data_IF_271500220673
#
_entry.id   IF_271500220673
#
_cell.length_a   1.000
_cell.length_b   1.000
_cell.length_c   1.000
_cell.angle_alpha   90.00
_cell.angle_beta   90.00
_cell.angle_gamma   90.00
#
_symmetry.space_group_name_H-M   'P 1'
#
loop_
_entity.id
_entity.type
_entity.pdbx_description
1 polymer ?
#
# COMPACT_ATOMS: atom_id res chain seq x y z
N UNK A 1 -4.16 -64.33 -59.83
CA UNK A 1 -2.45 -63.28 -59.38
C UNK A 1 -3.05 -62.16 -59.66
N UNK A 2 -3.80 -61.43 -58.28
CA UNK A 2 -4.53 -59.58 -58.39
C UNK A 2 -3.35 -59.06 -57.61
N UNK A 3 -2.96 -58.26 -58.53
CA UNK A 3 -2.16 -57.05 -57.16
C UNK A 3 -2.83 -55.70 -57.24
N UNK A 4 -2.83 -55.60 -56.05
CA UNK A 4 -3.33 -54.64 -55.09
C UNK A 4 -2.60 -53.55 -55.23
N UNK A 5 -3.26 -52.34 -55.76
CA UNK A 5 -1.90 -51.02 -55.78
C UNK A 5 -2.37 -50.18 -54.75
N UNK A 6 -1.20 -50.16 -54.08
CA UNK A 6 -0.52 -49.28 -52.53
C UNK A 6 -0.88 -48.31 -53.15
N UNK A 7 -1.88 -47.26 -52.45
CA UNK A 7 -2.15 -46.31 -52.47
C UNK A 7 -1.32 -45.38 -51.59
N UNK A 8 -0.14 -44.22 -51.85
CA UNK A 8 0.48 -43.61 -51.07
C UNK A 8 0.31 -42.24 -50.41
N UNK A 9 -0.35 -42.22 -49.87
CA UNK A 9 -1.03 -40.63 -49.26
C UNK A 9 0.13 -40.22 -48.91
N UNK A 10 0.59 -38.80 -49.54
CA UNK A 10 1.26 -38.22 -49.43
C UNK A 10 0.59 -37.07 -48.43
N UNK A 11 0.85 -37.36 -47.40
CA UNK A 11 0.88 -36.17 -46.41
C UNK A 11 1.28 -34.81 -46.66
N UNK A 12 1.30 -33.82 -47.23
CA UNK A 12 1.38 -32.02 -47.64
C UNK A 12 1.24 -32.12 -45.71
N UNK A 13 2.51 -31.37 -45.65
CA UNK A 13 2.95 -30.94 -44.44
C UNK A 13 2.06 -29.11 -44.70
N UNK A 14 1.46 -29.37 -43.37
CA UNK A 14 0.00 -27.70 -43.52
C UNK A 14 1.62 -27.27 -43.23
N UNK A 15 1.95 -25.95 -44.55
CA UNK A 15 2.80 -24.64 -44.04
C UNK A 15 1.25 -24.25 -43.29
N UNK A 16 2.32 -23.95 -41.90
CA UNK A 16 1.52 -23.31 -40.78
C UNK A 16 1.86 -21.61 -41.11
N UNK A 17 0.52 -21.11 -41.66
CA UNK A 17 0.23 -19.70 -41.76
C UNK A 17 0.98 -18.58 -40.87
N UNK A 18 1.45 -17.85 -41.14
CA UNK A 18 2.22 -16.87 -40.34
C UNK A 18 1.12 -15.84 -40.07
N UNK A 19 0.85 -15.69 -38.96
CA UNK A 19 -0.48 -14.75 -38.66
C UNK A 19 -0.01 -13.78 -37.16
N UNK A 20 -0.85 -12.22 -37.33
CA UNK A 20 -0.41 -11.66 -36.20
C UNK A 20 -1.40 -12.46 -34.99
N UNK A 21 -0.77 -12.37 -33.80
CA UNK A 21 -1.45 -12.25 -32.57
C UNK A 21 -2.29 -11.23 -32.21
N UNK A 22 -3.59 -11.40 -32.22
CA UNK A 22 -4.40 -10.37 -31.67
C UNK A 22 -3.89 -9.34 -30.61
N UNK A 23 -3.75 -10.25 -29.53
CA UNK A 23 -3.58 -10.17 -27.70
C UNK A 23 -1.63 -10.47 -27.32
N UNK A 24 -1.08 -9.92 -26.58
CA UNK A 24 0.19 -10.44 -26.33
C UNK A 24 0.06 -9.47 -25.31
N UNK A 25 0.82 -10.67 -24.29
CA UNK A 25 1.56 -10.16 -22.83
C UNK A 25 2.98 -10.10 -23.07
N UNK A 26 3.93 -8.57 -22.77
CA UNK A 26 4.92 -9.25 -22.93
C UNK A 26 5.83 -8.62 -21.22
N UNK A 27 6.66 -9.82 -20.46
CA UNK A 27 7.07 -9.48 -19.47
C UNK A 27 8.62 -8.53 -19.80
N UNK A 28 9.14 -8.67 -20.62
CA UNK A 28 10.61 -7.99 -20.82
C UNK A 28 10.07 -6.44 -20.96
N UNK A 29 11.67 -5.67 -21.28
CA UNK A 29 11.32 -4.82 -21.34
C UNK A 29 11.42 -4.21 -23.57
N UNK A 30 11.73 -5.06 -23.70
CA UNK A 30 11.80 -5.56 -25.89
C UNK A 30 10.21 -6.06 -26.06
N UNK A 31 10.11 -6.22 -26.99
CA UNK A 31 9.01 -6.81 -28.43
C UNK A 31 10.29 -7.27 -29.37
N UNK A 32 10.04 -8.39 -29.39
CA UNK A 32 10.52 -9.17 -30.61
C UNK A 32 9.25 -9.70 -31.36
N UNK A 33 9.83 -10.31 -32.76
CA UNK A 33 8.78 -10.53 -33.89
C UNK A 33 7.91 -11.92 -33.54
N UNK A 34 8.71 -12.91 -32.72
CA UNK A 34 7.82 -14.04 -31.95
C UNK A 34 6.70 -13.88 -31.17
N UNK A 35 6.27 -12.34 -30.58
CA UNK A 35 5.70 -11.76 -29.67
C UNK A 35 4.35 -11.34 -30.70
N UNK A 36 4.88 -11.12 -32.10
CA UNK A 36 3.63 -10.42 -32.56
C UNK A 36 3.08 -11.42 -33.06
N UNK A 37 4.17 -12.83 -34.28
CA UNK A 37 3.66 -13.09 -35.19
C UNK A 37 3.75 -15.10 -34.21
N UNK A 38 2.92 -15.58 -34.61
CA UNK A 38 2.89 -17.02 -35.00
C UNK A 38 3.54 -17.43 -36.13
N UNK A 39 4.36 -18.05 -35.95
CA UNK A 39 5.17 -19.06 -36.95
C UNK A 39 6.46 -17.82 -37.20
N UNK A 40 6.97 -16.71 -36.63
CA UNK A 40 7.87 -16.52 -36.95
C UNK A 40 9.35 -16.68 -37.35
N UNK A 41 9.10 -18.18 -37.51
CA UNK A 41 10.44 -18.61 -38.01
C UNK A 41 12.10 -18.82 -37.41
N UNK A 42 12.91 -18.52 -38.35
CA UNK A 42 14.61 -18.52 -37.26
C UNK A 42 14.78 -17.13 -36.81
N UNK A 43 13.95 -16.15 -37.33
CA UNK A 43 14.04 -14.66 -36.82
C UNK A 43 12.51 -14.14 -35.56
N UNK A 44 12.22 -15.36 -34.82
CA UNK A 44 11.65 -15.24 -33.60
C UNK A 44 11.68 -14.28 -32.82
N UNK A 45 13.31 -14.41 -32.47
CA UNK A 45 14.20 -13.65 -31.68
C UNK A 45 14.48 -12.36 -31.98
N UNK A 46 14.35 -11.86 -33.19
CA UNK A 46 14.75 -10.54 -33.40
C UNK A 46 14.17 -9.47 -32.74
N UNK A 47 14.38 -8.44 -32.11
CA UNK A 47 14.38 -7.05 -31.21
C UNK A 47 13.04 -6.28 -32.13
N UNK A 48 12.37 -5.90 -32.20
CA UNK A 48 11.47 -4.91 -32.92
C UNK A 48 11.60 -3.72 -32.26
N UNK A 49 11.95 -3.31 -31.10
CA UNK A 49 11.60 -2.34 -30.35
C UNK A 49 11.34 -2.33 -28.93
N UNK A 50 11.37 -0.89 -28.03
CA UNK A 50 11.23 -1.14 -26.46
C UNK A 50 9.17 -1.82 -26.52
N UNK A 51 9.24 -2.25 -25.23
CA UNK A 51 7.82 -2.54 -24.71
C UNK A 51 7.37 -1.53 -24.03
N UNK A 52 6.03 -1.31 -24.04
CA UNK A 52 5.71 -0.53 -23.24
C UNK A 52 6.29 -0.15 -21.69
N UNK A 53 5.79 0.63 -20.76
CA UNK A 53 6.21 0.72 -19.75
C UNK A 53 5.26 -0.03 -18.90
N UNK A 54 5.76 -0.56 -17.77
CA UNK A 54 4.80 -1.27 -17.44
C UNK A 54 3.65 -0.84 -16.61
N UNK A 55 2.51 -1.77 -16.88
CA UNK A 55 0.84 -1.15 -17.06
C UNK A 55 0.66 -0.64 -17.90
N UNK A 56 1.33 -0.42 -19.56
CA UNK A 56 1.11 0.42 -20.43
C UNK A 56 0.35 -0.76 -21.31
N UNK A 57 0.20 -0.38 -22.45
CA UNK A 57 -0.77 -0.95 -23.53
C UNK A 57 0.12 -0.38 -25.11
N UNK A 58 0.41 -0.66 -26.23
CA UNK A 58 0.86 -0.73 -27.05
C UNK A 58 -0.31 -1.18 -28.26
N UNK A 59 0.02 -0.04 -29.12
CA UNK A 59 -1.40 -1.14 -30.66
C UNK A 59 -0.52 -0.52 -31.68
N UNK A 60 -0.66 -2.08 -32.25
CA UNK A 60 0.53 -2.17 -33.71
C UNK A 60 -0.54 -2.18 -34.55
N UNK A 61 -0.67 -1.15 -35.20
CA UNK A 61 -1.71 -1.43 -36.32
C UNK A 61 -1.27 -2.43 -37.90
N UNK A 62 -2.26 -2.76 -38.88
CA UNK A 62 -2.07 -3.77 -39.73
C UNK A 62 -0.93 -3.26 -40.71
N UNK A 63 -1.15 -1.79 -41.18
CA UNK A 63 0.29 -1.06 -41.72
C UNK A 63 1.22 -1.12 -41.27
N UNK A 64 1.88 -0.73 -39.71
CA UNK A 64 2.73 -1.14 -39.51
C UNK A 64 3.31 -2.99 -39.30
N UNK A 65 2.27 -3.86 -38.65
CA UNK A 65 2.52 -5.00 -38.75
C UNK A 65 3.17 -5.54 -40.09
N UNK A 66 2.69 -4.92 -41.61
CA UNK A 66 2.78 -5.45 -42.63
C UNK A 66 4.26 -4.94 -42.68
N UNK A 67 4.83 -3.81 -42.61
CA UNK A 67 5.77 -3.24 -42.62
C UNK A 67 6.97 -4.08 -41.79
N UNK A 68 6.51 -4.20 -39.96
CA UNK A 68 7.20 -5.76 -39.81
C UNK A 68 7.60 -6.70 -40.63
N UNK A 69 6.53 -7.22 -40.82
CA UNK A 69 6.52 -8.60 -41.87
C UNK A 69 7.38 -8.49 -42.96
N UNK A 70 7.37 -7.42 -43.91
CA UNK A 70 8.22 -7.53 -44.84
C UNK A 70 9.99 -7.38 -44.84
N UNK A 71 10.12 -6.56 -43.38
CA UNK A 71 11.44 -6.62 -43.09
C UNK A 71 12.31 -7.52 -42.60
N UNK A 72 11.10 -8.55 -41.94
CA UNK A 72 11.95 -9.74 -41.35
C UNK A 72 11.72 -10.71 -42.40
N UNK A 73 10.54 -10.73 -43.65
CA UNK A 73 10.74 -11.87 -44.63
C UNK A 73 9.83 -12.70 -44.77
N UNK A 74 8.74 -12.50 -43.34
CA UNK A 74 7.64 -12.95 -43.22
C UNK A 74 6.57 -13.04 -44.41
N UNK A 75 5.56 -14.26 -44.95
CA UNK A 75 4.76 -13.85 -46.05
C UNK A 75 3.38 -13.64 -45.51
N UNK A 76 3.57 -12.70 -44.63
CA UNK A 76 2.00 -11.93 -44.06
C UNK A 76 1.94 -10.56 -45.07
N UNK A 77 0.45 -11.17 -45.06
CA UNK A 77 -0.10 -9.10 -45.70
C UNK A 77 -1.65 -9.01 -44.82
N UNK A 78 -1.94 -8.05 -44.77
CA UNK A 78 -3.18 -7.65 -43.96
C UNK A 78 -4.43 -7.97 -44.89
N UNK A 79 -5.52 -8.65 -44.82
CA UNK A 79 -6.50 -9.12 -45.46
C UNK A 79 -7.37 -7.96 -45.60
N UNK A 80 -7.88 -7.33 -44.49
CA UNK A 80 -9.31 -5.79 -44.27
C UNK A 80 -8.72 -5.12 -44.17
N UNK A 81 -7.57 -4.35 -43.53
CA UNK A 81 -6.80 -3.25 -42.56
C UNK A 81 -7.37 -3.35 -41.28
N UNK A 82 -7.77 -4.80 -41.12
CA UNK A 82 -8.48 -4.00 -39.12
C UNK A 82 -7.52 -5.10 -38.40
N UNK A 83 -6.62 -5.56 -38.66
CA UNK A 83 -5.67 -6.15 -38.34
C UNK A 83 -5.23 -5.37 -37.19
N UNK A 84 -5.08 -6.18 -36.30
CA UNK A 84 -4.51 -4.93 -35.03
C UNK A 84 -3.74 -6.10 -33.88
N UNK A 85 -2.36 -5.76 -33.57
CA UNK A 85 -1.57 -6.82 -32.29
C UNK A 85 -2.06 -5.14 -31.20
N UNK A 86 -2.82 -5.86 -30.02
CA UNK A 86 -2.46 -5.67 -28.78
C UNK A 86 -1.36 -5.71 -28.10
N UNK A 87 -0.23 -4.94 -27.29
CA UNK A 87 0.83 -5.55 -26.74
C UNK A 87 0.24 -4.99 -25.61
N UNK A 88 -0.08 -5.73 -24.03
CA UNK A 88 0.19 -5.49 -22.70
C UNK A 88 1.53 -6.14 -22.25
N UNK A 89 2.19 -4.41 -21.02
CA UNK A 89 2.83 -5.02 -20.68
C UNK A 89 2.32 -4.99 -19.53
N UNK A 90 2.42 -6.09 -17.99
CA UNK A 90 2.11 -6.52 -16.68
C UNK A 90 2.77 -5.15 -16.06
N UNK A 91 2.42 -4.90 -14.90
CA UNK A 91 2.82 -3.87 -14.21
C UNK A 91 1.89 -3.56 -12.63
N UNK A 92 2.78 -3.24 -11.40
CA UNK A 92 1.94 -3.23 -10.27
C UNK A 92 2.31 -1.55 -10.02
N UNK A 93 1.48 -0.78 -9.21
CA UNK A 93 2.05 0.29 -8.58
C UNK A 93 3.23 -0.72 -7.46
N UNK A 94 4.08 0.80 -7.55
CA UNK A 94 5.36 0.22 -6.30
C UNK A 94 4.71 1.03 -5.03
N UNK A 95 5.03 -0.46 -3.85
CA UNK A 95 4.38 0.24 -2.28
C UNK A 95 4.95 1.53 -2.08
N UNK A 96 3.89 2.20 -1.96
CA UNK A 96 4.21 3.62 -1.07
C UNK A 96 4.76 3.77 0.28
N UNK A 97 4.68 2.17 1.40
CA UNK A 97 4.85 2.33 2.24
C UNK A 97 6.64 1.55 2.50
N UNK A 98 6.73 1.29 1.36
CA UNK A 98 8.41 1.38 0.66
C UNK A 98 9.04 2.24 0.48
N UNK A 99 8.54 3.02 -0.15
CA UNK A 99 9.32 4.54 -0.55
C UNK A 99 9.42 5.37 1.11
N UNK A 100 8.26 5.36 1.56
CA UNK A 100 8.64 5.99 2.94
C UNK A 100 9.52 5.76 3.87
N UNK A 101 9.79 4.25 3.70
CA UNK A 101 10.95 3.50 4.82
C UNK A 101 11.94 3.97 4.26
N UNK A 102 12.70 3.61 3.00
CA UNK A 102 13.56 4.15 2.19
C UNK A 102 13.72 5.69 2.30
N UNK A 103 12.98 6.25 2.43
CA UNK A 103 13.21 7.79 2.65
C UNK A 103 13.38 8.14 4.06
N UNK A 104 12.99 7.65 5.12
CA UNK A 104 12.89 7.80 6.14
C UNK A 104 14.48 6.93 6.78
N UNK A 105 15.15 6.43 6.19
CA UNK A 105 16.47 5.46 6.51
C UNK A 105 17.01 6.56 5.85
N UNK A 106 16.93 7.09 5.17
CA UNK A 106 18.25 8.09 4.41
C UNK A 106 17.64 9.30 4.92
N UNK A 107 17.11 9.89 6.02
CA UNK A 107 16.62 11.39 6.32
C UNK A 107 17.37 11.30 7.97
N UNK A 108 17.32 10.18 8.16
CA UNK A 108 17.47 9.50 9.72
C UNK A 108 19.20 9.82 10.42
N UNK A 109 19.94 10.08 9.22
CA UNK A 109 20.65 10.39 9.80
C UNK A 109 21.70 12.35 9.68
N UNK A 110 20.22 12.86 8.96
CA UNK A 110 20.36 14.42 9.21
C UNK A 110 19.71 15.09 10.14
N UNK A 111 18.64 14.29 10.80
CA UNK A 111 17.85 14.45 12.40
C UNK A 111 15.97 14.48 11.99
N UNK A 112 16.07 13.00 11.24
CA UNK A 112 14.71 13.36 10.93
C UNK A 112 14.44 12.14 12.02
N UNK A 113 13.35 12.86 13.50
CA UNK A 113 12.85 12.03 14.52
C UNK A 113 11.74 11.43 14.35
N UNK A 114 11.29 10.17 15.36
CA UNK A 114 10.77 9.22 15.21
C UNK A 114 8.92 10.01 15.22
N UNK A 115 9.21 11.26 16.00
CA UNK A 115 7.93 12.10 15.81
C UNK A 115 7.66 13.10 14.89
N UNK A 116 8.95 13.39 13.90
CA UNK A 116 8.44 13.27 12.75
C UNK A 116 7.53 12.60 11.66
N UNK A 117 7.30 13.55 10.65
CA UNK A 117 6.62 12.64 9.53
C UNK A 117 6.50 13.11 8.26
N UNK A 118 6.93 12.43 7.88
CA UNK A 118 7.18 13.08 5.96
C UNK A 118 5.87 13.18 5.20
N UNK A 119 5.28 13.93 4.71
CA UNK A 119 4.40 14.70 3.79
C UNK A 119 5.21 15.12 2.44
N UNK A 120 5.23 13.95 1.43
CA UNK A 120 5.69 13.69 0.39
C UNK A 120 4.27 14.88 -0.86
N UNK A 121 4.78 15.59 -1.44
CA UNK A 121 3.61 16.66 -2.02
C UNK A 121 4.10 16.10 -4.01
N UNK A 122 3.06 16.24 -4.29
CA UNK A 122 3.21 15.57 -5.79
C UNK A 122 3.49 14.35 -6.10
N UNK A 123 3.71 13.38 -5.11
CA UNK A 123 4.66 11.93 -5.22
C UNK A 123 3.38 10.85 -6.18
N UNK A 124 3.53 10.61 -7.32
CA UNK A 124 2.93 9.72 -8.06
C UNK A 124 3.28 8.61 -7.91
N UNK A 125 3.01 7.61 -7.65
CA UNK A 125 3.28 6.11 -7.52
C UNK A 125 3.76 5.28 -9.02
N UNK A 126 5.22 5.21 -9.03
CA UNK A 126 5.70 4.39 -10.27
C UNK A 126 5.33 3.10 -10.71
N UNK A 127 4.55 3.06 -11.50
CA UNK A 127 4.57 1.38 -12.03
C UNK A 127 5.70 0.66 -12.12
N UNK A 128 6.12 -0.52 -11.76
CA UNK A 128 7.01 -1.60 -11.97
C UNK A 128 6.75 -2.65 -12.26
N UNK A 129 7.53 -3.76 -13.45
CA UNK A 129 7.13 -4.66 -13.84
C UNK A 129 6.52 -5.59 -12.43
N UNK A 130 5.41 -6.56 -13.18
CA UNK A 130 4.44 -7.52 -11.94
C UNK A 130 5.16 -8.00 -10.95
N UNK A 131 6.41 -8.75 -11.70
CA UNK A 131 6.78 -10.01 -11.33
C UNK A 131 8.22 -9.82 -10.73
N UNK A 132 8.94 -8.30 -11.43
CA UNK A 132 10.49 -7.78 -10.87
C UNK A 132 10.51 -8.01 -9.30
N UNK A 133 11.88 -8.25 -9.24
CA UNK A 133 12.36 -7.84 -7.67
C UNK A 133 12.79 -6.16 -8.16
N UNK A 134 12.27 -5.71 -7.03
CA UNK A 134 12.81 -4.28 -6.71
C UNK A 134 13.32 -3.65 -5.63
N UNK A 135 14.48 -3.04 -5.66
CA UNK A 135 15.44 -2.02 -4.75
C UNK A 135 15.21 -0.76 -5.15
N UNK A 136 15.05 -0.13 -3.71
CA UNK A 136 14.86 1.20 -3.62
C UNK A 136 16.41 1.54 -3.10
N UNK A 137 17.03 2.71 -3.68
CA UNK A 137 18.21 3.50 -3.48
C UNK A 137 17.48 5.45 -3.18
N UNK A 138 17.89 5.71 -1.86
CA UNK A 138 17.73 7.28 -1.79
C UNK A 138 19.08 7.75 -2.47
N UNK A 139 19.16 9.21 -2.87
CA UNK A 139 20.08 9.89 -3.80
C UNK A 139 19.74 11.14 -3.29
N UNK A 140 20.89 11.88 -2.60
CA UNK A 140 21.22 13.32 -2.39
C UNK A 140 19.51 13.55 -1.68
N UNK A 141 19.46 12.86 -0.25
CA UNK A 141 18.85 13.34 0.76
C UNK A 141 18.94 14.66 1.43
N UNK A 142 18.17 15.53 1.60
CA UNK A 142 18.33 16.80 2.32
C UNK A 142 17.28 16.81 3.23
N UNK A 143 17.24 16.84 4.55
CA UNK A 143 16.68 17.33 5.62
C UNK A 143 16.55 19.29 6.02
N UNK A 144 15.71 19.63 5.35
CA UNK A 144 15.65 21.20 5.86
C UNK A 144 14.67 21.37 7.11
N UNK A 145 15.16 20.66 8.32
CA UNK A 145 14.08 20.63 9.62
C UNK A 145 14.08 22.26 10.33
N UNK A 146 14.24 23.58 9.73
CA UNK A 146 14.03 24.38 10.09
C UNK A 146 12.70 24.85 9.40
N UNK A 147 13.32 24.96 8.35
CA UNK A 147 11.85 24.87 7.12
C UNK A 147 10.79 23.81 6.72
N UNK A 148 10.82 22.74 7.97
CA UNK A 148 9.76 21.80 7.67
C UNK A 148 9.93 21.23 6.14
N UNK A 149 10.95 20.59 5.75
CA UNK A 149 10.96 20.08 4.26
C UNK A 149 11.60 19.51 4.47
N UNK A 150 11.60 18.53 2.99
CA UNK A 150 13.03 17.97 2.80
C UNK A 150 12.86 17.50 1.28
N UNK A 151 13.91 17.02 0.22
CA UNK A 151 14.40 16.94 -0.46
C UNK A 151 14.69 15.70 -1.17
N UNK A 152 14.78 14.79 -1.73
CA UNK A 152 15.65 13.55 -2.33
C UNK A 152 15.23 13.41 -4.13
N UNK A 153 16.03 12.12 -4.23
CA UNK A 153 16.09 11.80 -5.50
C UNK A 153 16.11 9.68 -5.09
N UNK A 154 14.50 9.34 -5.09
CA UNK A 154 14.38 7.83 -5.29
C UNK A 154 14.99 7.19 -6.23
N UNK A 155 16.03 6.26 -6.49
CA UNK A 155 16.36 5.65 -8.10
C UNK A 155 15.47 4.41 -7.35
N UNK A 156 14.72 3.80 -8.83
CA UNK A 156 14.10 2.35 -8.37
C UNK A 156 14.78 1.45 -9.58
N UNK A 157 15.07 0.05 -8.58
CA UNK A 157 16.37 -0.48 -9.76
C UNK A 157 14.77 -1.89 -9.80
N UNK A 158 15.13 -1.84 -10.71
CA UNK A 158 13.54 -3.02 -11.08
C UNK A 158 14.15 -4.05 -12.20
N UNK A 159 14.41 -5.19 -12.09
CA UNK A 159 14.77 -6.19 -13.38
C UNK A 159 13.74 -5.52 -14.65
N UNK A 160 14.37 -6.16 -15.72
CA UNK A 160 13.68 -5.51 -16.81
C UNK A 160 13.38 -4.65 -17.59
N UNK A 161 13.64 -3.16 -16.66
CA UNK A 161 13.52 -2.05 -16.97
C UNK A 161 14.91 -0.97 -16.44
N UNK A 162 15.11 0.38 -16.99
CA UNK A 162 16.07 1.33 -16.70
C UNK A 162 16.02 1.31 -15.31
N UNK A 163 16.75 1.89 -15.15
CA UNK A 163 16.66 2.91 -13.12
C UNK A 163 15.87 4.13 -13.39
N UNK A 164 14.97 3.77 -12.92
CA UNK A 164 14.48 4.97 -12.76
C UNK A 164 14.96 6.00 -11.51
N UNK A 165 14.79 7.27 -11.90
CA UNK A 165 14.92 8.48 -11.25
C UNK A 165 13.98 9.37 -10.87
N UNK A 166 13.02 9.79 -9.52
CA UNK A 166 12.11 10.26 -9.18
C UNK A 166 12.67 11.58 -8.37
N UNK A 167 12.98 12.18 -8.37
CA UNK A 167 12.55 13.58 -7.70
C UNK A 167 11.48 13.69 -6.34
N UNK A 168 12.23 13.46 -5.33
CA UNK A 168 10.74 14.00 -3.87
C UNK A 168 11.06 14.96 -3.47
N UNK A 169 9.96 15.56 -2.79
CA UNK A 169 10.04 16.83 -2.30
C UNK A 169 9.00 16.93 -1.65
N UNK A 170 8.82 17.59 0.01
CA UNK A 170 7.57 17.42 0.73
C UNK A 170 7.40 17.95 2.45
N UNK A 171 6.97 18.08 2.65
CA UNK A 171 6.95 18.43 4.13
C UNK A 171 7.27 17.75 5.76
N UNK A 172 8.01 18.40 6.51
CA UNK A 172 8.36 17.12 7.70
C UNK A 172 7.22 18.36 8.71
N UNK A 173 6.51 17.67 9.34
CA UNK A 173 5.70 17.51 10.08
C UNK A 173 6.31 17.30 11.54
N UNK A 174 5.91 17.86 13.32
CA UNK A 174 6.02 17.07 14.15
C UNK A 174 4.59 16.38 14.83
N UNK A 175 4.37 15.77 14.96
CA UNK A 175 3.68 14.68 15.22
C UNK A 175 3.53 14.50 16.92
N UNK A 176 2.63 14.83 18.02
CA UNK A 176 2.32 13.92 18.91
C UNK A 176 1.45 12.69 18.99
N UNK A 177 1.40 11.73 19.86
CA UNK A 177 0.91 10.48 20.13
C UNK A 177 -0.82 11.29 20.73
N UNK A 178 -1.70 10.61 20.14
CA UNK A 178 -3.01 11.01 20.45
C UNK A 178 -3.80 9.62 21.07
N UNK A 179 -4.45 9.33 22.01
CA UNK A 179 -5.11 7.93 22.24
C UNK A 179 -7.26 8.33 21.69
N UNK A 180 -7.21 7.30 20.99
CA UNK A 180 -8.41 6.89 19.99
C UNK A 180 -9.18 5.53 20.87
N UNK A 181 -10.38 6.05 20.35
CA UNK A 181 -11.31 4.39 21.15
C UNK A 181 -10.99 3.66 19.88
N UNK A 182 -10.66 2.32 20.20
CA UNK A 182 -11.06 0.95 18.69
C UNK A 182 -12.30 0.66 18.56
N UNK A 183 -13.39 1.00 19.09
CA UNK A 183 -14.95 0.77 19.22
C UNK A 183 -15.74 2.15 19.72
N UNK A 184 -16.85 1.72 19.51
CA UNK A 184 -17.66 2.52 20.62
C UNK A 184 -17.84 2.21 21.97
N UNK A 185 -17.69 3.40 22.42
CA UNK A 185 -18.02 3.14 24.15
C UNK A 185 -18.80 4.03 24.55
N UNK A 186 -19.63 3.39 25.59
CA UNK A 186 -21.16 4.02 26.36
C UNK A 186 -20.92 4.90 27.31
N UNK A 187 -21.70 6.12 27.61
CA UNK A 187 -21.40 6.52 28.70
C UNK A 187 -21.68 5.76 29.76
N UNK A 188 -20.47 5.90 30.85
CA UNK A 188 -20.51 5.24 32.31
C UNK A 188 -19.88 4.04 31.95
N UNK A 189 -19.20 3.68 30.66
CA UNK A 189 -18.41 2.86 30.17
C UNK A 189 -16.95 2.66 30.51
N UNK A 190 -16.19 1.68 31.57
CA UNK A 190 -14.76 1.72 32.14
C UNK A 190 -14.01 0.92 30.91
N UNK A 191 -13.00 2.15 30.35
CA UNK A 191 -12.22 1.91 29.25
C UNK A 191 -11.13 0.88 29.76
N UNK A 192 -10.92 0.00 29.17
CA UNK A 192 -9.75 -0.63 29.15
C UNK A 192 -8.58 -1.25 27.59
N UNK A 193 -7.59 -1.13 28.34
CA UNK A 193 -6.53 -1.22 27.42
C UNK A 193 -6.76 -1.48 25.90
N UNK A 194 -7.96 -2.78 25.83
CA UNK A 194 -8.22 -3.36 24.46
C UNK A 194 -9.03 -2.20 23.97
N UNK A 195 -9.44 -1.25 24.37
CA UNK A 195 -10.59 -0.35 23.81
C UNK A 195 -10.01 0.83 23.39
N UNK A 196 -9.01 0.85 23.39
CA UNK A 196 -8.26 2.35 22.81
C UNK A 196 -6.90 1.84 21.99
N UNK A 197 -6.30 3.00 21.41
CA UNK A 197 -4.85 3.01 20.55
C UNK A 197 -4.55 3.92 20.84
N UNK A 198 -2.95 4.16 20.44
CA UNK A 198 -2.17 4.93 20.21
C UNK A 198 -1.84 5.28 18.90
N UNK A 199 -2.17 6.82 18.36
CA UNK A 199 -2.18 7.08 17.06
C UNK A 199 -1.24 8.53 17.17
N UNK A 200 -0.37 8.59 16.04
CA UNK A 200 0.14 9.41 15.94
C UNK A 200 -0.40 10.63 15.08
N UNK A 201 -0.28 12.31 15.47
CA UNK A 201 -1.15 12.83 14.55
C UNK A 201 -0.52 14.35 14.41
N UNK A 202 -0.75 14.84 13.00
CA UNK A 202 0.37 15.90 13.85
C UNK A 202 -0.01 17.09 14.72
N UNK A 203 0.73 18.05 15.23
CA UNK A 203 0.52 18.43 15.87
C UNK A 203 -0.54 19.45 16.31
N UNK A 204 -0.42 20.51 14.69
CA UNK A 204 -1.85 21.08 14.50
C UNK A 204 -3.28 20.66 14.19
N UNK A 205 -3.58 19.47 14.55
CA UNK A 205 -4.90 18.32 14.41
C UNK A 205 -4.79 17.89 15.51
N UNK A 206 -3.72 18.04 17.03
CA UNK A 206 -3.88 17.26 17.76
C UNK A 206 -5.45 17.98 18.90
N UNK A 207 -6.13 17.78 19.11
CA UNK A 207 -7.78 18.19 20.15
C UNK A 207 -7.34 18.36 21.06
N UNK A 208 -7.42 19.89 21.57
CA UNK A 208 -7.21 20.17 22.73
C UNK A 208 -8.27 19.33 23.96
N UNK A 209 -7.18 19.09 24.67
CA UNK A 209 -7.56 18.14 26.07
C UNK A 209 -7.18 16.77 25.29
N UNK A 210 -7.26 15.95 24.43
CA UNK A 210 -6.78 14.84 23.99
C UNK A 210 -5.97 13.73 24.93
N UNK A 211 -6.11 12.99 25.46
CA UNK A 211 -5.03 12.02 25.77
C UNK A 211 -4.38 11.82 25.01
N UNK A 212 -2.52 11.60 25.46
CA UNK A 212 -1.44 11.53 24.70
C UNK A 212 -1.17 9.87 24.90
N UNK A 213 -1.35 9.59 26.36
CA UNK A 213 -0.93 8.32 26.83
C UNK A 213 -2.21 7.08 27.42
N UNK A 214 -2.14 5.88 27.32
CA UNK A 214 -3.50 5.06 27.63
C UNK A 214 -3.35 5.22 29.39
N UNK A 215 -2.41 5.44 29.95
CA UNK A 215 -2.32 5.26 30.94
C UNK A 215 -3.64 6.21 31.88
N UNK A 216 -4.04 7.76 31.23
CA UNK A 216 -4.65 8.29 31.34
C UNK A 216 -5.97 7.86 31.00
N UNK A 217 -6.29 7.47 30.39
CA UNK A 217 -8.02 6.81 29.94
C UNK A 217 -7.71 5.21 30.55
N UNK A 218 -7.05 4.56 30.40
CA UNK A 218 -7.53 3.18 31.03
C UNK A 218 -8.00 3.25 32.55
N UNK A 219 -9.01 2.71 33.53
CA UNK A 219 -9.33 2.09 34.73
C UNK A 219 -10.95 3.60 34.77
N UNK A 220 -10.31 4.70 33.87
CA UNK A 220 -11.86 5.65 33.75
C UNK A 220 -12.68 5.21 33.22
N UNK A 221 -14.04 6.11 33.53
CA UNK A 221 -15.53 5.80 33.14
C UNK A 221 -15.62 7.21 32.30
N UNK A 222 -16.50 6.83 31.19
CA UNK A 222 -17.09 7.92 30.29
C UNK A 222 -17.83 8.47 30.79
N UNK A 223 -17.88 9.85 30.45
CA UNK A 223 -18.98 10.87 31.16
C UNK A 223 -19.79 10.89 29.47
N UNK A 224 -19.35 10.69 28.76
CA UNK A 224 -19.98 10.92 27.08
C UNK A 224 -19.55 9.53 26.52
N UNK A 225 -20.89 9.40 25.60
CA UNK A 225 -20.26 8.00 24.55
C UNK A 225 -19.09 8.54 23.46
N UNK A 226 -17.90 8.11 23.29
CA UNK A 226 -17.32 7.76 22.14
C UNK A 226 -17.37 7.23 21.30
N UNK A 227 -17.11 7.31 19.80
CA UNK A 227 -17.50 6.65 19.16
C UNK A 227 -15.85 6.02 18.34
N UNK A 228 -15.89 4.59 17.27
CA UNK A 228 -14.16 4.76 17.18
C UNK A 228 -13.83 5.61 16.29
N UNK A 229 -12.51 5.74 16.32
CA UNK A 229 -11.51 6.26 15.99
C UNK A 229 -11.20 7.92 16.59
N UNK A 230 -12.65 8.05 17.49
CA UNK A 230 -12.91 9.09 18.27
C UNK A 230 -11.51 9.59 18.98
N UNK A 231 -10.77 10.56 19.31
CA UNK A 231 -10.03 11.00 20.20
C UNK A 231 -10.55 10.92 21.71
N UNK A 232 -9.78 10.42 22.70
CA UNK A 232 -10.27 10.35 23.87
C UNK A 232 -9.66 11.72 24.67
N UNK A 233 -10.72 12.61 25.10
CA UNK A 233 -11.02 14.06 25.75
C UNK A 233 -10.68 13.70 27.03
N UNK A 234 -9.55 14.16 28.02
CA UNK A 234 -9.44 14.02 29.69
C UNK A 234 -10.79 14.85 30.48
N UNK A 235 -11.20 15.60 29.60
CA UNK A 235 -12.66 16.07 30.32
C UNK A 235 -13.96 15.35 30.24
N UNK A 236 -13.68 14.28 29.17
CA UNK A 236 -14.76 13.21 29.04
C UNK A 236 -14.60 12.15 30.05
N UNK A 237 -13.82 12.24 30.74
CA UNK A 237 -13.67 10.92 31.63
C UNK A 237 -13.74 11.12 33.32
N UNK A 238 -13.65 10.06 33.80
CA UNK A 238 -14.36 10.32 35.33
C UNK A 238 -13.92 9.16 36.41
N UNK A 239 -13.56 8.93 37.21
CA UNK A 239 -13.07 8.14 38.21
C UNK A 239 -14.03 6.97 37.98
N UNK A 240 -13.71 5.70 37.82
CA UNK A 240 -14.42 4.66 37.91
C UNK A 240 -15.20 4.69 39.05
N UNK A 241 -16.54 4.79 39.33
CA UNK A 241 -17.59 4.31 41.09
C UNK A 241 -17.14 2.62 41.06
N UNK A 242 -16.85 3.11 42.04
CA UNK A 242 -16.99 1.67 43.11
C UNK A 242 -17.98 0.98 43.59
N UNK A 243 -18.49 2.32 43.91
CA UNK A 243 -20.30 1.26 44.73
C UNK A 243 -20.64 2.47 43.64
N UNK A 244 -22.00 1.87 43.71
CA UNK A 244 -23.34 2.10 42.78
C UNK A 244 -24.11 2.57 43.54
N UNK A 245 -25.14 3.76 43.17
CA UNK A 245 -26.33 4.32 44.16
C UNK A 245 -27.54 2.52 44.26
N UNK A 246 -27.99 2.35 45.84
CA UNK A 246 -28.81 1.20 45.81
C UNK A 246 -27.57 -0.10 46.11
N UNK A 247 -26.51 0.03 45.84
CA UNK A 247 -25.77 -0.97 46.14
C UNK A 247 -25.56 -0.91 48.12
N UNK A 248 -25.53 -2.45 48.32
CA UNK A 248 -25.07 -2.92 50.03
C UNK A 248 -23.70 -2.98 49.84
N UNK A 249 -23.18 -2.06 50.51
CA UNK A 249 -22.05 -1.85 51.34
C UNK A 249 -21.64 -2.43 53.14
N UNK A 250 -19.86 -2.70 53.02
CA UNK A 250 -19.87 -3.21 54.28
C UNK A 250 -18.90 -2.09 54.65
N UNK A 251 -19.29 -1.11 55.51
CA UNK A 251 -18.44 -0.17 55.83
C UNK A 251 -17.81 -0.71 57.01
N UNK A 252 -16.29 -0.75 56.99
CA UNK A 252 -15.06 -1.19 58.20
C UNK A 252 -14.45 -0.36 58.69
N UNK A 253 -14.52 0.01 59.52
CA UNK A 253 -13.48 1.05 60.98
C UNK A 253 -12.52 0.22 61.54
N UNK A 254 -11.34 0.12 61.25
CA UNK A 254 -10.40 -0.79 61.82
C UNK A 254 -9.16 1.02 62.98
N UNK A 255 -9.40 0.09 64.13
CA UNK A 255 -8.42 1.05 65.12
C UNK A 255 -7.76 0.14 65.67
N UNK A 256 -6.10 0.26 66.28
CA UNK A 256 -5.60 -0.65 67.01
C UNK A 256 -6.53 -1.61 68.82
N UNK A 257 -6.80 -2.98 67.99
CA UNK A 257 -7.69 -3.22 69.40
C UNK A 257 -9.22 -3.61 68.79
N UNK A 258 -9.80 -3.03 68.11
CA UNK A 258 -11.07 -2.72 66.98
C UNK A 258 -11.18 -2.91 66.13
N UNK A 259 -11.91 -3.51 65.80
CA UNK A 259 -12.46 -3.80 63.93
C UNK A 259 -14.27 -3.34 64.22
N UNK A 260 -14.55 -2.52 63.84
CA UNK A 260 -16.43 -2.23 63.72
C UNK A 260 -17.00 -2.37 61.88
N UNK A 261 -17.95 -3.31 62.31
CA UNK A 261 -18.43 -3.80 60.67
C UNK A 261 -19.94 -3.15 61.09
N UNK A 262 -20.32 -2.10 60.02
CA UNK A 262 -21.73 -2.46 59.24
C UNK A 262 -22.34 -2.16 57.89
N UNK A 263 -23.33 -2.59 58.01
CA UNK A 263 -23.77 -2.66 56.55
C UNK A 263 -24.62 -1.85 56.63
N UNK A 264 -24.63 -0.81 55.23
CA UNK A 264 -25.45 0.25 54.46
C UNK A 264 -25.78 -0.23 53.12
N UNK A 265 -26.49 0.72 52.36
CA UNK A 265 -27.05 1.03 51.28
C UNK A 265 -26.34 2.52 50.95
N UNK A 266 -25.57 2.41 49.41
CA UNK A 266 -24.60 3.39 49.05
C UNK A 266 -26.35 4.83 48.89
N UNK A 267 -26.25 5.83 48.91
CA UNK A 267 -27.02 6.66 48.69
C UNK A 267 -26.67 7.32 47.43
N UNK A 268 -25.81 7.40 47.12
CA UNK A 268 -24.85 8.15 45.71
C UNK A 268 -23.36 6.88 45.06
N UNK A 269 -23.32 7.48 43.88
CA UNK A 269 -22.06 6.69 43.51
C UNK A 269 -20.71 6.70 44.04
N UNK A 270 -20.04 6.29 44.23
CA UNK A 270 -18.63 6.62 44.60
C UNK A 270 -17.53 6.40 44.18
N UNK A 271 -16.39 7.17 43.69
CA UNK A 271 -15.07 6.48 43.04
C UNK A 271 -14.54 6.50 45.00
N UNK A 272 -13.52 5.50 44.82
CA UNK A 272 -12.13 5.61 45.56
C UNK A 272 -11.64 7.01 46.09
N UNK A 273 -12.01 7.16 47.66
CA UNK A 273 -11.53 8.30 47.53
C UNK A 273 -12.14 9.24 47.95
#
# INVERSE_FOLDING_TARGET
MRLLPLLLLLATPALAETAPRPFVVVEDSVIRLGDLFDEAGPRAGATLGPAPAPGGRLIVEAAQLAAIARANGLAWRPSGGAERVVIERPGRPLAREGVMLALRAALRPQGLEDDMELEPIGFATPMVPERAFVQLAVEGAVLDAAGGRFSATLAVLAEGQPTQRIRLGGRVVNTLPMVVATRRLGAGEVVRAADVRVIRVPASRLRPGAAQEVEQVVGQALRRPAMAEQPMVIADLMPRALVQRGQTVVMVFESPGITLTAQGRAMEAAPRG
#
